data_IF_683532347946
#
_entry.id   IF_683532347946
#
_cell.length_a   1.000
_cell.length_b   1.000
_cell.length_c   1.000
_cell.angle_alpha   90.00
_cell.angle_beta   90.00
_cell.angle_gamma   90.00
#
_symmetry.space_group_name_H-M   'P 1'
#
loop_
_entity.id
_entity.type
_entity.pdbx_description
1 polymer ?
#
# COMPACT_ATOMS: atom_id res chain seq x y z
N UNK A 1 -7.58 9.21 5.38
CA UNK A 1 -6.81 9.12 6.19
C UNK A 1 -6.38 7.88 5.24
N UNK A 2 -4.76 8.12 4.56
CA UNK A 2 -4.34 6.46 4.01
C UNK A 2 -3.17 5.96 4.48
N UNK A 3 -3.32 5.72 6.25
CA UNK A 3 -2.38 5.21 7.17
C UNK A 3 -2.28 3.32 6.36
N UNK A 4 -1.34 3.20 7.09
CA UNK A 4 -0.78 1.64 6.67
C UNK A 4 -1.73 0.66 7.25
N UNK A 5 -2.34 0.86 8.19
CA UNK A 5 -2.99 0.30 8.98
C UNK A 5 -4.99 0.34 8.68
N UNK A 6 -5.16 1.49 7.97
CA UNK A 6 -6.49 1.57 7.60
C UNK A 6 -6.29 1.15 6.36
N UNK A 7 -5.33 1.23 5.56
CA UNK A 7 -5.93 0.67 4.11
C UNK A 7 -5.71 -0.97 4.16
N UNK A 8 -4.52 -1.52 5.41
CA UNK A 8 -5.08 -3.06 5.03
C UNK A 8 -6.13 -3.61 6.01
N UNK A 9 -6.62 -2.73 6.12
CA UNK A 9 -8.03 -2.93 6.64
C UNK A 9 -9.37 -2.90 5.43
N UNK A 10 -8.99 -1.86 4.42
CA UNK A 10 -9.98 -1.89 3.44
C UNK A 10 -9.74 -2.69 2.57
N UNK A 11 -8.54 -3.17 2.17
CA UNK A 11 -8.12 -4.31 1.09
C UNK A 11 -8.62 -5.62 1.50
N UNK A 12 -8.22 -5.82 3.17
CA UNK A 12 -8.46 -7.22 3.96
C UNK A 12 -10.26 -7.21 3.97
N UNK A 13 -10.83 -6.61 3.96
CA UNK A 13 -12.70 -6.61 3.60
C UNK A 13 -13.08 -6.58 2.25
N UNK A 14 -12.11 -6.44 1.44
CA UNK A 14 -12.40 -6.02 -0.27
C UNK A 14 -13.68 -5.32 -0.34
N UNK A 15 -13.21 -3.87 -0.02
CA UNK A 15 -14.72 -3.08 0.14
C UNK A 15 -13.51 -1.77 -0.63
N UNK A 16 -15.12 -1.14 -1.78
CA UNK A 16 -14.78 -0.32 -2.67
C UNK A 16 -14.02 1.54 -1.21
N UNK A 17 -13.13 2.06 -1.65
CA UNK A 17 -12.41 2.54 -1.05
C UNK A 17 -11.98 3.91 -1.70
N UNK A 18 -12.43 5.21 -1.13
CA UNK A 18 -11.53 6.51 -1.66
C UNK A 18 -11.16 7.02 -0.27
N UNK A 19 -9.70 6.80 -1.14
CA UNK A 19 -8.45 7.69 0.07
C UNK A 19 -8.27 8.44 -0.21
N UNK A 20 -8.13 9.74 0.38
CA UNK A 20 -7.60 11.38 0.35
C UNK A 20 -6.33 11.29 1.42
N UNK A 21 -4.90 10.97 0.68
CA UNK A 21 -3.58 11.08 1.49
C UNK A 21 -3.29 12.27 1.61
N UNK A 22 -2.30 11.91 2.53
CA UNK A 22 -1.44 13.20 3.18
C UNK A 22 0.08 13.33 2.38
N UNK A 23 -0.12 14.35 1.46
CA UNK A 23 1.03 14.49 0.24
C UNK A 23 2.20 15.28 1.49
N UNK A 24 2.27 15.92 2.72
CA UNK A 24 3.11 16.35 3.73
C UNK A 24 3.09 16.29 4.62
N UNK A 25 4.38 15.85 5.59
CA UNK A 25 5.40 16.10 5.22
C UNK A 25 6.27 15.01 4.83
N UNK A 26 5.65 13.44 4.81
CA UNK A 26 5.86 12.24 4.56
C UNK A 26 4.97 11.66 3.34
N UNK A 27 5.72 11.27 2.09
CA UNK A 27 5.13 11.40 0.58
C UNK A 27 4.65 9.54 1.14
N UNK A 28 4.90 8.88 1.72
CA UNK A 28 4.32 7.55 1.87
C UNK A 28 3.27 6.88 2.01
N UNK A 29 1.77 7.83 2.04
CA UNK A 29 0.40 8.05 2.13
C UNK A 29 0.22 7.95 0.26
N UNK A 30 0.94 9.27 -0.05
CA UNK A 30 0.91 9.26 -1.55
C UNK A 30 1.17 8.78 -2.45
N UNK A 31 2.37 7.64 -1.90
CA UNK A 31 2.98 6.78 -3.22
C UNK A 31 2.18 5.08 -3.14
N UNK A 32 1.67 5.15 -1.50
CA UNK A 32 0.96 3.94 -1.79
C UNK A 32 -0.33 4.11 -2.06
N UNK A 33 -1.28 5.07 -2.02
CA UNK A 33 -2.19 5.31 -2.29
C UNK A 33 -2.77 5.20 -4.39
N UNK A 34 -1.38 6.28 -4.91
CA UNK A 34 -1.19 5.80 -6.13
C UNK A 34 -0.91 4.52 -6.26
N UNK A 35 -0.13 3.75 -6.29
CA UNK A 35 0.21 2.40 -6.29
C UNK A 35 -0.68 1.25 -6.30
N UNK A 36 -1.84 2.00 -4.99
CA UNK A 36 -2.80 0.75 -5.08
C UNK A 36 -3.90 1.12 -6.54
N UNK A 37 -4.09 2.55 -6.47
CA UNK A 37 -4.85 2.86 -7.44
C UNK A 37 -4.80 2.58 -8.18
N UNK A 38 -3.13 2.35 -8.76
CA UNK A 38 -2.75 1.81 -10.32
C UNK A 38 -3.26 0.46 -10.38
N UNK A 39 -2.87 -0.47 -9.56
CA UNK A 39 -3.68 -2.11 -9.23
C UNK A 39 -5.20 -1.91 -8.95
N UNK A 40 -6.06 -1.03 -9.68
CA UNK A 40 -7.50 -0.90 -9.21
C UNK A 40 -7.85 -1.14 -8.05
N UNK A 41 -7.37 -1.46 -7.33
CA UNK A 41 -7.72 -1.72 -5.57
C UNK A 41 -8.49 -0.94 -4.60
N UNK A 42 -8.59 0.34 -4.98
CA UNK A 42 -8.55 1.59 -4.19
C UNK A 42 -8.70 2.70 -5.44
N UNK A 43 -9.83 3.67 -5.20
CA UNK A 43 -10.09 5.24 -5.88
C UNK A 43 -9.03 5.80 -4.68
N UNK A 44 -8.52 6.96 -5.44
CA UNK A 44 -7.71 8.27 -4.48
C UNK A 44 -8.02 9.41 -5.34
N UNK A 45 -8.11 10.65 -4.23
CA UNK A 45 -8.35 12.12 -4.60
C UNK A 45 -7.42 12.77 -3.87
N UNK A 46 -6.84 13.44 -4.71
CA UNK A 46 -5.48 14.34 -4.37
C UNK A 46 -6.07 15.37 -3.26
N UNK A 47 -5.04 15.39 -2.40
CA UNK A 47 -5.99 16.50 -0.95
C UNK A 47 -6.20 17.67 -1.83
N UNK A 48 -5.47 18.34 -2.62
CA UNK A 48 -5.77 19.76 -3.48
C UNK A 48 -6.93 19.37 -4.39
N UNK A 49 -7.51 18.74 -4.84
CA UNK A 49 -8.79 18.47 -5.36
C UNK A 49 -9.88 18.29 -4.54
N UNK A 50 -9.44 17.85 -3.35
CA UNK A 50 -10.62 17.42 -2.24
C UNK A 50 -11.77 18.47 -2.23
N UNK A 51 -12.89 18.41 -2.18
CA UNK A 51 -14.04 19.01 -2.01
C UNK A 51 -15.64 18.38 -2.08
N UNK A 52 -16.40 18.71 -0.98
CA UNK A 52 -17.79 18.23 -0.68
C UNK A 52 -18.58 17.65 -2.24
N UNK A 53 -18.29 18.32 -3.04
CA UNK A 53 -18.79 18.01 -4.26
C UNK A 53 -17.67 16.77 -5.23
N UNK A 54 -16.31 16.40 -5.02
CA UNK A 54 -15.94 15.93 -5.64
C UNK A 54 -16.17 14.19 -4.79
N UNK A 55 -16.51 14.26 -3.28
CA UNK A 55 -17.09 12.93 -2.66
C UNK A 55 -18.66 13.25 -3.07
N UNK A 56 -19.00 13.30 -3.26
CA UNK A 56 -20.28 13.28 -3.64
C UNK A 56 -20.36 12.76 -5.06
N UNK A 57 -19.96 12.93 -5.86
CA UNK A 57 -19.44 12.15 -7.14
C UNK A 57 -18.94 10.75 -6.85
N UNK A 58 -17.99 10.77 -6.25
CA UNK A 58 -17.52 9.50 -5.66
C UNK A 58 -18.60 8.30 -5.12
N UNK A 59 -19.43 9.02 -4.35
CA UNK A 59 -20.36 8.36 -3.96
C UNK A 59 -21.51 7.78 -4.58
N UNK A 60 -21.88 8.78 -5.37
CA UNK A 60 -22.73 8.40 -6.79
C UNK A 60 -22.81 7.51 -8.15
N UNK A 61 -21.28 6.88 -8.02
CA UNK A 61 -20.94 6.40 -9.10
C UNK A 61 -21.29 4.84 -8.49
N UNK A 62 -21.63 4.28 -9.65
CA UNK A 62 -22.09 2.88 -9.77
C UNK A 62 -20.36 1.96 -9.78
N UNK A 63 -19.75 1.46 -8.97
CA UNK A 63 -18.32 1.21 -8.48
C UNK A 63 -18.58 -0.08 -8.95
N UNK A 64 -19.79 -1.15 -9.26
CA UNK A 64 -19.44 -2.21 -9.90
C UNK A 64 -19.18 -3.37 -8.92
N UNK A 65 -18.39 -4.16 -9.10
CA UNK A 65 -17.37 -5.35 -8.01
C UNK A 65 -16.79 -4.79 -7.27
N UNK A 66 -16.75 -5.41 -5.89
CA UNK A 66 -15.85 -5.23 -5.14
C UNK A 66 -14.24 -5.47 -5.77
N UNK A 67 -12.71 -4.75 -5.39
CA UNK A 67 -11.94 -5.06 -5.74
C UNK A 67 -11.49 -6.64 -5.45
N UNK A 68 -10.54 -7.59 -6.06
CA UNK A 68 -10.46 -8.72 -5.39
C UNK A 68 -8.92 -8.70 -4.77
N UNK A 69 -8.82 -7.96 -3.70
CA UNK A 69 -7.68 -7.69 -2.91
C UNK A 69 -6.76 -8.89 -2.32
N UNK A 70 -7.65 -9.62 -1.96
CA UNK A 70 -6.76 -11.21 -1.71
C UNK A 70 -6.86 -11.97 -2.90
N UNK A 71 -6.88 -11.40 -3.83
CA UNK A 71 -5.77 -12.40 -4.95
C UNK A 71 -4.54 -11.88 -5.60
N UNK A 72 -4.94 -10.30 -5.41
CA UNK A 72 -3.38 -9.59 -5.57
C UNK A 72 -2.18 -9.33 -4.32
N UNK A 73 -2.93 -9.51 -3.55
CA UNK A 73 -2.57 -8.95 -1.94
C UNK A 73 -1.98 -10.19 -1.29
N UNK A 74 -1.13 -10.34 -1.06
CA UNK A 74 -0.81 -11.66 0.18
C UNK A 74 -0.58 -11.08 1.55
N UNK A 75 -2.16 -11.03 2.13
CA UNK A 75 -2.33 -10.68 3.49
C UNK A 75 -1.49 -12.09 4.37
N UNK A 76 -1.15 -12.99 4.01
CA UNK A 76 -0.81 -14.21 5.56
C UNK A 76 1.23 -14.29 5.51
N UNK A 77 1.31 -12.63 5.70
CA UNK A 77 2.52 -12.26 5.91
C UNK A 77 3.45 -13.25 6.92
N UNK A 78 2.52 -12.70 8.00
CA UNK A 78 2.69 -13.11 9.50
C UNK A 78 3.22 -14.69 9.67
N UNK A 79 2.65 -15.03 8.82
CA UNK A 79 2.75 -16.96 8.38
C UNK A 79 4.02 -17.38 7.69
N UNK A 80 4.15 -16.66 7.02
CA UNK A 80 5.56 -16.69 6.21
C UNK A 80 6.56 -16.26 6.85
N UNK A 81 6.51 -15.55 7.64
CA UNK A 81 8.25 -14.65 8.10
C UNK A 81 8.62 -16.10 8.83
N UNK A 82 8.09 -16.81 9.21
CA UNK A 82 9.22 -18.38 9.82
C UNK A 82 9.73 -18.82 8.89
N UNK A 83 8.78 -19.43 8.08
CA UNK A 83 9.64 -19.87 6.34
C UNK A 83 10.72 -19.11 5.90
N UNK A 84 10.35 -17.65 5.76
CA UNK A 84 11.30 -16.63 5.17
C UNK A 84 12.91 -16.91 6.24
N UNK A 85 12.78 -17.04 7.14
CA UNK A 85 14.03 -16.58 8.25
C UNK A 85 14.46 -17.20 7.95
N UNK A 86 14.11 -18.92 7.48
CA UNK A 86 14.65 -20.48 8.12
C UNK A 86 15.59 -20.17 6.72
N UNK A 87 14.84 -19.52 5.88
CA UNK A 87 15.55 -19.80 4.54
C UNK A 87 16.45 -18.67 4.49
N UNK A 88 16.84 -18.20 4.99
CA UNK A 88 17.81 -16.99 5.01
C UNK A 88 18.95 -17.37 6.34
N UNK A 89 18.67 -18.38 7.18
CA UNK A 89 19.44 -19.11 8.06
C UNK A 89 20.07 -19.74 7.28
N UNK A 90 19.30 -20.98 6.54
CA UNK A 90 20.27 -22.29 5.96
C UNK A 90 21.22 -21.40 4.52
N UNK A 91 20.86 -20.32 4.41
CA UNK A 91 21.52 -19.67 3.18
C UNK A 91 22.95 -19.68 3.56
N UNK A 92 24.10 -19.28 2.40
CA UNK A 92 25.37 -19.57 2.81
C UNK A 92 25.26 -18.03 2.84
N UNK A 93 26.42 -17.92 3.79
CA UNK A 93 26.78 -16.46 3.97
C UNK A 93 27.14 -15.51 3.02
N UNK A 94 26.43 -14.56 2.17
CA UNK A 94 27.71 -13.89 1.05
C UNK A 94 28.27 -12.91 1.65
N UNK A 95 29.50 -12.66 1.29
CA UNK A 95 30.22 -12.12 1.45
C UNK A 95 29.68 -10.53 1.60
N UNK A 96 30.14 -10.02 3.15
CA UNK A 96 29.58 -8.68 3.31
C UNK A 96 30.38 -7.80 2.56
N UNK A 97 29.20 -6.45 2.04
CA UNK A 97 30.36 -5.47 1.26
C UNK A 97 30.85 -5.26 1.73
N UNK A 98 32.31 -4.89 1.50
CA UNK A 98 33.04 -4.19 1.90
C UNK A 98 32.96 -2.52 1.93
N UNK A 99 32.79 -1.84 2.93
CA UNK A 99 32.33 -0.48 3.03
C UNK A 99 33.52 0.22 2.79
N UNK A 100 33.43 0.44 1.61
CA UNK A 100 35.08 1.17 1.33
C UNK A 100 35.22 2.77 2.19
N UNK A 101 35.61 3.37 2.31
CA UNK A 101 35.39 4.57 3.67
C UNK A 101 35.92 5.58 2.28
N UNK A 102 35.13 6.62 2.49
CA UNK A 102 35.12 7.63 1.38
C UNK A 102 36.11 8.67 1.59
N UNK A 103 37.38 8.76 0.32
CA UNK A 103 38.53 9.26 0.44
C UNK A 103 38.15 10.92 0.82
N UNK A 104 38.54 11.58 1.55
CA UNK A 104 38.37 12.89 1.81
C UNK A 104 38.94 14.10 0.74
#
# INVERSE_FOLDING_TARGET
MGGYNSVCEVLSFEKHALIVPRVSPKPEQLIRAQRLRDLGLIDMLHPDKLSPQAITDWLARDLGQPPPSRTLVDFGGLNRIPDLLAALLEAPAEPRPQVVPAVS
#
